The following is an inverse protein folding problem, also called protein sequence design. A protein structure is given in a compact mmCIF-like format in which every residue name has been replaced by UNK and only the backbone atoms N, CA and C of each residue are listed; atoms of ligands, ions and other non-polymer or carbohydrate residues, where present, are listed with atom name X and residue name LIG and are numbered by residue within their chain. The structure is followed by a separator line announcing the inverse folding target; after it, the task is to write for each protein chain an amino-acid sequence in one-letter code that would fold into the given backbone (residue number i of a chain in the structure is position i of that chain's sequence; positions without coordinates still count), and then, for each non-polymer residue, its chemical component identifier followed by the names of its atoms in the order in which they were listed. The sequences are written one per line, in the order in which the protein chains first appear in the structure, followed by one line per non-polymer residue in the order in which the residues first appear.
data_IF_422294463248
#
_entry.id   IF_422294463248
#
_cell.length_a   1.000
_cell.length_b   1.000
_cell.length_c   1.000
_cell.angle_alpha   90.00
_cell.angle_beta   90.00
_cell.angle_gamma   90.00
#
_symmetry.space_group_name_H-M   'P 1'
#
loop_
_entity.id
_entity.type
_entity.pdbx_description
1 polymer ?
#
# COMPACT_ATOMS: atom_id res chain seq x y z
N UNK A 1 -35.59 21.93 37.86
CA UNK A 1 -35.37 22.33 36.64
C UNK A 1 -36.68 22.37 35.71
N UNK A 2 -36.53 23.66 34.65
CA UNK A 2 -37.73 23.53 34.19
C UNK A 2 -37.33 22.39 32.68
N UNK A 3 -38.66 22.16 31.75
CA UNK A 3 -38.95 21.12 31.09
C UNK A 3 -38.27 21.62 29.61
N UNK A 4 -37.87 23.12 29.73
CA UNK A 4 -36.89 23.19 28.86
C UNK A 4 -35.21 23.22 28.86
N UNK A 5 -34.98 23.60 30.09
CA UNK A 5 -33.47 23.54 30.19
C UNK A 5 -33.21 21.78 30.45
N UNK A 6 -34.21 20.92 30.57
CA UNK A 6 -34.27 19.41 30.35
C UNK A 6 -33.62 18.81 29.10
N UNK A 7 -34.84 19.52 28.05
CA UNK A 7 -34.10 19.27 26.64
C UNK A 7 -33.20 20.16 26.20
N UNK A 8 -32.76 20.96 26.55
CA UNK A 8 -31.35 21.79 26.29
C UNK A 8 -30.00 20.86 26.74
N UNK A 9 -30.61 20.10 27.73
CA UNK A 9 -29.39 19.17 27.92
C UNK A 9 -29.30 17.48 28.00
N UNK A 10 -30.12 17.37 27.57
CA UNK A 10 -30.51 16.07 26.11
C UNK A 10 -30.34 16.62 25.16
N UNK A 11 -29.98 17.87 24.38
CA UNK A 11 -29.77 17.83 23.31
C UNK A 11 -28.05 18.26 23.11
N UNK A 12 -27.34 18.32 24.20
CA UNK A 12 -26.09 18.59 24.64
C UNK A 12 -25.50 17.50 24.64
N UNK A 13 -26.20 16.82 25.83
CA UNK A 13 -25.66 14.71 25.68
C UNK A 13 -25.62 14.37 24.55
N UNK A 14 -26.59 14.19 23.86
CA UNK A 14 -26.64 14.09 22.15
C UNK A 14 -25.20 14.61 21.48
N UNK A 15 -25.41 15.77 20.93
CA UNK A 15 -24.19 16.45 20.61
C UNK A 15 -22.54 16.23 20.94
N UNK A 16 -22.43 15.92 22.20
CA UNK A 16 -21.55 15.48 22.72
C UNK A 16 -21.25 13.52 22.53
N UNK A 17 -21.96 13.04 22.92
CA UNK A 17 -22.39 11.35 22.37
C UNK A 17 -22.07 11.62 20.82
N UNK A 18 -22.38 12.18 19.86
CA UNK A 18 -22.09 12.11 18.39
C UNK A 18 -20.71 12.68 18.28
N UNK A 19 -20.01 13.64 18.99
CA UNK A 19 -18.55 13.81 19.09
C UNK A 19 -17.82 12.99 19.79
N UNK A 20 -18.11 12.29 20.66
CA UNK A 20 -17.25 11.89 21.04
C UNK A 20 -17.16 10.52 20.03
N UNK A 21 -18.34 9.56 19.51
CA UNK A 21 -18.22 9.02 18.03
C UNK A 21 -17.55 9.02 17.20
N UNK A 22 -17.72 10.10 16.45
CA UNK A 22 -16.61 10.88 15.88
C UNK A 22 -15.23 10.98 16.16
N UNK A 23 -14.69 11.24 17.62
CA UNK A 23 -13.49 11.29 17.78
C UNK A 23 -12.67 9.69 17.89
N UNK A 24 -13.56 8.32 18.49
CA UNK A 24 -13.08 7.50 18.50
C UNK A 24 -13.21 6.74 17.03
N UNK A 25 -13.88 6.95 15.77
CA UNK A 25 -13.61 6.40 14.34
C UNK A 25 -12.16 7.34 13.75
N UNK A 26 -11.79 8.65 14.29
CA UNK A 26 -11.02 9.16 13.66
C UNK A 26 -9.44 8.69 14.43
N UNK A 27 -9.42 8.74 15.87
CA UNK A 27 -8.88 7.59 16.03
C UNK A 27 -8.30 5.90 15.77
N UNK A 28 -9.57 5.34 15.84
CA UNK A 28 -9.46 3.95 14.76
C UNK A 28 -8.63 4.14 13.90
N UNK A 29 -9.15 5.12 12.71
CA UNK A 29 -8.60 5.71 11.41
C UNK A 29 -6.71 5.91 11.25
N UNK A 30 -6.57 6.76 12.31
CA UNK A 30 -5.29 7.01 12.69
C UNK A 30 -4.53 5.47 13.35
N UNK A 31 -4.46 4.71 14.10
CA UNK A 31 -3.63 3.80 14.53
C UNK A 31 -3.87 2.43 13.21
N UNK A 32 -5.37 2.71 12.32
CA UNK A 32 -5.00 1.61 11.42
C UNK A 32 -3.55 2.52 9.93
N UNK A 33 -3.92 3.63 9.81
CA UNK A 33 -2.82 4.50 9.04
C UNK A 33 -1.56 4.13 9.41
N UNK A 34 -1.47 4.21 11.10
CA UNK A 34 0.22 4.01 11.29
C UNK A 34 1.04 2.56 11.32
N UNK A 35 -0.26 1.60 11.18
CA UNK A 35 0.21 0.30 11.08
C UNK A 35 0.07 0.25 9.96
N UNK A 36 -0.43 0.40 8.97
CA UNK A 36 -0.26 0.51 7.53
C UNK A 36 0.95 1.34 6.91
N UNK A 37 1.58 2.50 7.41
CA UNK A 37 2.37 2.80 7.32
C UNK A 37 4.02 2.20 7.63
N UNK A 38 4.05 1.81 8.98
CA UNK A 38 4.96 1.03 9.07
C UNK A 38 4.87 -0.31 8.64
N UNK A 39 4.44 -0.95 8.29
CA UNK A 39 4.40 -2.07 7.18
C UNK A 39 4.75 -1.53 6.05
N UNK A 40 4.25 -0.47 5.09
CA UNK A 40 5.04 -0.20 3.73
C UNK A 40 6.38 0.34 3.98
N UNK A 41 6.77 0.98 5.32
CA UNK A 41 8.05 1.04 5.26
C UNK A 41 9.09 0.00 5.81
N UNK A 42 8.55 -0.87 6.50
CA UNK A 42 9.47 -2.22 6.06
C UNK A 42 9.50 -2.59 5.00
N UNK A 43 8.25 -2.79 4.40
CA UNK A 43 8.66 -3.34 3.13
C UNK A 43 9.44 -2.86 2.35
N UNK A 44 9.43 -1.73 1.97
CA UNK A 44 10.28 -0.56 1.72
C UNK A 44 11.62 -0.80 1.81
N UNK A 45 12.14 -1.04 3.13
CA UNK A 45 13.75 -0.88 3.63
C UNK A 45 13.87 -2.32 3.34
N UNK A 46 13.07 -3.67 3.37
CA UNK A 46 13.57 -4.83 2.92
C UNK A 46 13.39 -4.77 1.57
N UNK A 47 13.25 -4.13 0.46
CA UNK A 47 13.17 -3.78 -0.93
C UNK A 47 14.67 -3.43 -1.19
N UNK A 48 14.97 -2.32 -0.10
CA UNK A 48 16.25 -1.90 -0.67
C UNK A 48 17.33 -2.89 -0.33
N UNK A 49 17.52 -2.90 0.64
CA UNK A 49 18.18 -4.06 1.06
C UNK A 49 18.29 -5.20 0.34
N UNK A 50 17.17 -5.75 -0.11
CA UNK A 50 17.43 -6.88 -0.99
C UNK A 50 18.16 -6.25 -2.66
N UNK A 51 17.50 -5.13 -3.07
CA UNK A 51 18.19 -4.63 -4.01
C UNK A 51 19.62 -4.55 -3.90
N UNK A 52 20.20 -3.68 -2.98
CA UNK A 52 21.76 -3.75 -2.63
C UNK A 52 22.45 -5.20 -2.22
N UNK A 53 21.93 -5.76 -2.04
CA UNK A 53 22.16 -7.63 -2.26
C UNK A 53 22.40 -8.43 -3.70
N UNK A 54 21.33 -8.07 -3.84
CA UNK A 54 20.92 -8.15 -5.83
C UNK A 54 22.39 -7.73 -6.47
N UNK A 55 22.47 -6.31 -5.89
CA UNK A 55 23.98 -5.63 -6.99
C UNK A 55 24.96 -5.95 -6.31
N UNK A 56 25.16 -6.44 -5.29
CA UNK A 56 26.80 -6.72 -4.87
C UNK A 56 26.48 -8.51 -5.58
N UNK A 57 25.91 -9.27 -5.12
CA UNK A 57 25.82 -10.64 -5.67
C UNK A 57 26.34 -10.49 -7.36
N UNK A 58 26.13 -9.42 -8.25
CA UNK A 58 26.04 -8.92 -9.56
C UNK A 58 27.65 -8.49 -9.74
N UNK A 59 27.86 -7.42 -8.59
CA UNK A 59 29.34 -7.00 -8.44
C UNK A 59 30.54 -8.08 -8.31
N UNK A 60 30.03 -9.59 -7.91
CA UNK A 60 31.09 -10.47 -7.27
C UNK A 60 30.56 -11.68 -8.28
N UNK A 61 29.70 -11.16 -9.66
CA UNK A 61 29.70 -11.99 -10.48
C UNK A 61 28.44 -13.75 -9.81
N UNK A 62 28.39 -13.42 -8.77
CA UNK A 62 27.58 -15.14 -8.30
C UNK A 62 26.43 -14.44 -8.88
N UNK A 63 26.16 -13.34 -9.55
CA UNK A 63 23.75 -12.98 -10.54
C UNK A 63 24.37 -12.01 -11.65
N UNK A 64 23.85 -13.02 -12.12
CA UNK A 64 24.02 -12.42 -13.60
C UNK A 64 22.92 -10.64 -13.70
N UNK A 65 23.04 -10.11 -14.21
CA UNK A 65 22.62 -8.40 -14.32
C UNK A 65 21.21 -8.50 -14.62
N UNK A 66 20.07 -8.61 -14.71
CA UNK A 66 18.71 -8.70 -15.42
C UNK A 66 18.74 -7.68 -16.77
N UNK A 67 18.56 -8.39 -17.57
CA UNK A 67 18.47 -7.93 -19.25
C UNK A 67 17.28 -6.72 -19.02
N UNK A 68 17.74 -5.68 -18.97
CA UNK A 68 16.82 -4.50 -19.61
C UNK A 68 16.32 -4.45 -20.78
N UNK A 69 14.91 -4.71 -21.00
CA UNK A 69 14.78 -4.20 -22.21
C UNK A 69 13.57 -3.04 -21.69
N UNK A 70 13.51 -2.49 -23.04
CA UNK A 70 12.93 -1.02 -23.50
C UNK A 70 11.76 -1.37 -22.98
N UNK A 71 10.63 -0.80 -22.97
CA UNK A 71 9.02 -1.44 -22.85
C UNK A 71 8.85 -1.37 -24.52
N UNK A 72 9.45 -1.03 -25.68
CA UNK A 72 8.78 -1.00 -27.00
C UNK A 72 9.90 -2.14 -27.35
N UNK A 73 10.80 -2.25 -27.31
CA UNK A 73 11.76 -3.68 -27.16
C UNK A 73 10.89 -5.11 -26.16
N UNK A 74 9.99 -4.83 -25.32
CA UNK A 74 9.69 -5.79 -24.39
C UNK A 74 8.44 -5.96 -25.19
N UNK A 75 7.92 -5.13 -25.76
CA UNK A 75 6.42 -5.10 -26.63
C UNK A 75 6.57 -5.88 -28.19
N UNK A 76 7.82 -5.83 -28.46
CA UNK A 76 8.02 -6.30 -30.11
C UNK A 76 8.39 -8.05 -29.67
N UNK A 77 9.34 -8.13 -28.87
CA UNK A 77 9.70 -9.81 -28.48
C UNK A 77 8.22 -10.21 -27.93
N UNK A 78 7.24 -9.78 -27.33
CA UNK A 78 6.07 -10.68 -26.91
C UNK A 78 5.57 -10.47 -28.23
N UNK A 79 5.32 -9.75 -29.13
CA UNK A 79 4.33 -9.93 -30.05
C UNK A 79 4.98 -11.14 -31.33
N UNK A 80 6.35 -10.99 -31.36
CA UNK A 80 7.40 -11.70 -32.08
C UNK A 80 7.11 -13.28 -31.40
N UNK A 81 7.74 -13.44 -30.01
CA UNK A 81 7.11 -14.97 -29.46
C UNK A 81 5.65 -15.56 -29.47
N UNK A 82 4.56 -14.37 -29.49
CA UNK A 82 3.50 -14.77 -29.92
C UNK A 82 2.94 -15.25 -31.42
N UNK A 83 3.67 -14.58 -31.59
CA UNK A 83 3.55 -15.22 -33.83
C UNK A 83 4.23 -16.54 -34.35
N UNK A 84 5.19 -16.63 -32.89
CA UNK A 84 5.64 -18.23 -33.00
C UNK A 84 5.02 -19.34 -32.57
N UNK A 85 3.74 -18.69 -31.50
CA UNK A 85 2.87 -19.51 -31.26
C UNK A 85 3.51 -19.67 -29.47
N UNK A 86 4.25 -19.56 -29.14
CA UNK A 86 5.28 -19.76 -27.91
C UNK A 86 4.69 -18.47 -26.75
N UNK A 87 3.95 -17.52 -27.26
CA UNK A 87 3.64 -16.53 -26.00
C UNK A 87 2.00 -17.41 -25.17
N UNK A 88 2.35 -17.43 -24.16
CA UNK A 88 1.40 -17.79 -22.93
C UNK A 88 -0.27 -18.27 -24.00
N UNK A 89 0.26 -19.81 -23.48
CA UNK A 89 -1.50 -20.86 -23.41
C UNK A 89 -2.15 -19.92 -22.31
N UNK A 90 -3.03 -19.47 -22.73
CA UNK A 90 -4.06 -19.36 -20.97
C UNK A 90 -4.30 -19.83 -20.33
N UNK A 91 -4.29 -19.99 -18.90
CA UNK A 91 -4.89 -20.69 -17.86
C UNK A 91 -5.53 -20.02 -17.01
#
# INVERSE_FOLDING_TARGET
MNAQQKVAQMKLERRFKEFNEKIDRMNKQLEEDKRAFAEQKKANEQAKFQKEYDEYLISIGEKEKPIEMSKEDQCYYDNYVASLGLGQRKK
#
